data_IF_778160020179
#
_entry.id   IF_778160020179
#
_cell.length_a   1.000
_cell.length_b   1.000
_cell.length_c   1.000
_cell.angle_alpha   90.00
_cell.angle_beta   90.00
_cell.angle_gamma   90.00
#
_symmetry.space_group_name_H-M   'P 1'
#
loop_
_entity.id
_entity.type
_entity.pdbx_description
1 polymer ?
#
# COMPACT_ATOMS: atom_id res chain seq x y z
N UNK A 1 -20.13 -30.51 13.73
CA UNK A 1 -18.44 -30.20 13.96
C UNK A 1 -17.75 -29.56 12.99
N UNK A 2 -16.99 -28.37 13.38
CA UNK A 2 -16.53 -27.54 13.47
C UNK A 2 -15.03 -27.48 13.46
N UNK A 3 -14.32 -28.69 13.92
CA UNK A 3 -13.15 -29.20 14.01
C UNK A 3 -12.14 -28.84 13.27
N UNK A 4 -12.44 -29.12 12.22
CA UNK A 4 -12.01 -29.37 10.68
C UNK A 4 -12.12 -27.86 9.89
N UNK A 5 -12.93 -27.17 10.04
CA UNK A 5 -12.28 -25.68 9.54
C UNK A 5 -12.00 -24.80 10.64
N UNK A 6 -11.22 -23.83 9.85
CA UNK A 6 -10.48 -22.52 10.05
C UNK A 6 -10.88 -21.29 9.74
N UNK A 7 -11.36 -20.36 10.76
CA UNK A 7 -11.39 -18.76 10.52
C UNK A 7 -10.87 -18.56 9.03
N UNK A 8 -11.49 -17.98 7.92
CA UNK A 8 -11.38 -17.81 6.79
C UNK A 8 -10.72 -16.62 6.84
N UNK A 9 -10.28 -15.38 7.83
CA UNK A 9 -9.57 -14.48 7.90
C UNK A 9 -8.14 -14.75 8.26
N UNK A 10 -7.86 -15.83 9.71
CA UNK A 10 -6.78 -16.14 9.93
C UNK A 10 -6.04 -17.00 8.81
N UNK A 11 -7.02 -18.17 7.89
CA UNK A 11 -6.42 -18.50 7.14
C UNK A 11 -6.01 -17.44 5.78
N UNK A 12 -6.32 -16.50 5.41
CA UNK A 12 -6.16 -15.44 4.72
C UNK A 12 -4.66 -14.87 4.99
N UNK A 13 -4.50 -14.45 6.72
CA UNK A 13 -3.03 -14.26 6.70
C UNK A 13 -2.30 -15.33 6.95
N UNK A 14 -2.43 -16.45 6.59
CA UNK A 14 -1.56 -17.28 6.17
C UNK A 14 -0.78 -17.38 4.57
N UNK A 15 -2.01 -17.52 3.68
CA UNK A 15 -1.95 -16.89 2.65
C UNK A 15 -1.17 -15.75 2.38
N UNK A 16 -0.82 -14.50 3.32
CA UNK A 16 0.04 -13.65 3.20
C UNK A 16 1.43 -13.48 4.07
N UNK A 17 1.60 -14.71 4.68
CA UNK A 17 2.42 -15.30 5.31
C UNK A 17 3.32 -15.73 4.21
N UNK A 18 2.70 -16.82 3.30
CA UNK A 18 3.78 -17.19 2.19
C UNK A 18 3.96 -16.34 1.09
N UNK A 19 3.05 -15.12 0.98
CA UNK A 19 3.77 -14.02 0.49
C UNK A 19 5.05 -13.27 0.50
N UNK A 20 5.21 -13.79 2.40
CA UNK A 20 6.74 -13.19 2.80
C UNK A 20 7.43 -14.15 3.00
N UNK A 21 7.36 -15.46 2.37
CA UNK A 21 8.12 -16.57 2.76
C UNK A 21 9.10 -16.39 1.49
N UNK A 22 8.22 -15.81 -0.20
CA UNK A 22 9.08 -15.60 -1.25
C UNK A 22 9.86 -14.63 -1.15
N UNK A 23 9.97 -13.25 0.33
CA UNK A 23 11.11 -12.95 0.32
C UNK A 23 12.09 -13.10 0.81
N UNK A 24 11.92 -14.29 1.85
CA UNK A 24 13.02 -15.04 2.15
C UNK A 24 13.68 -16.43 1.79
N UNK A 25 12.97 -16.83 0.18
CA UNK A 25 13.61 -18.02 -0.57
C UNK A 25 15.05 -16.71 -1.20
N UNK A 26 15.65 -17.67 -1.25
CA UNK A 26 17.09 -17.53 -1.55
C UNK A 26 17.38 -17.30 -3.05
N UNK A 27 16.73 -18.24 -3.89
CA UNK A 27 16.32 -18.75 -5.11
C UNK A 27 15.84 -17.73 -5.98
N UNK A 28 15.19 -16.96 -5.04
CA UNK A 28 14.88 -15.18 -5.54
C UNK A 28 15.72 -14.28 -5.41
N UNK A 29 15.52 -13.16 -6.89
CA UNK A 29 16.64 -12.58 -7.09
C UNK A 29 17.00 -11.69 -5.64
N UNK A 30 17.07 -10.77 -5.32
CA UNK A 30 17.21 -10.03 -4.14
C UNK A 30 16.20 -8.69 -4.00
N UNK A 31 16.10 -8.12 -4.97
CA UNK A 31 15.06 -6.56 -4.91
C UNK A 31 13.62 -7.63 -5.54
N UNK A 32 13.49 -9.00 -6.06
CA UNK A 32 12.19 -9.63 -5.93
C UNK A 32 11.59 -9.99 -4.67
N UNK A 33 12.62 -10.19 -3.96
CA UNK A 33 12.31 -10.50 -2.64
C UNK A 33 12.03 -9.45 -1.78
N UNK A 34 12.67 -8.25 -1.97
CA UNK A 34 12.12 -7.10 -1.08
C UNK A 34 10.85 -6.52 -1.51
N UNK A 35 10.81 -6.51 -3.13
CA UNK A 35 9.59 -6.46 -3.92
C UNK A 35 8.07 -7.54 -3.12
N UNK A 36 8.54 -8.47 -2.98
CA UNK A 36 7.56 -9.41 -2.35
C UNK A 36 7.57 -9.25 -0.70
N UNK A 37 8.65 -8.30 -0.11
CA UNK A 37 8.15 -7.86 1.82
C UNK A 37 7.36 -6.46 1.12
N UNK A 38 7.09 -5.98 0.18
CA UNK A 38 5.93 -5.04 -0.19
C UNK A 38 5.20 -5.38 -0.98
N UNK A 39 4.86 -6.34 -1.34
CA UNK A 39 3.56 -7.06 -1.66
C UNK A 39 2.61 -7.46 -0.68
N UNK A 40 3.58 -7.72 0.26
CA UNK A 40 3.16 -8.47 1.91
C UNK A 40 2.38 -7.26 2.38
N UNK A 41 3.16 -6.13 2.51
CA UNK A 41 2.97 -4.91 3.33
C UNK A 41 1.12 -4.37 2.48
N UNK A 42 1.54 -4.04 1.23
CA UNK A 42 0.57 -3.79 1.03
C UNK A 42 -0.74 -4.92 0.63
N UNK A 43 -1.11 -5.54 0.86
CA UNK A 43 -1.85 -6.87 1.10
C UNK A 43 -2.22 -6.66 2.60
N UNK A 44 -1.31 -6.93 3.54
CA UNK A 44 -2.17 -6.63 5.02
C UNK A 44 -2.68 -5.38 5.33
N UNK A 45 -2.66 -4.27 4.45
CA UNK A 45 -3.01 -3.16 4.39
C UNK A 45 -4.50 -3.08 3.72
N UNK A 46 -4.66 -3.61 2.69
CA UNK A 46 -5.98 -3.74 2.23
C UNK A 46 -6.84 -4.97 3.33
N UNK A 47 -6.21 -6.04 3.64
CA UNK A 47 -6.61 -6.83 4.26
C UNK A 47 -7.63 -6.25 5.46
N UNK A 48 -6.75 -5.45 6.54
CA UNK A 48 -7.23 -4.51 7.47
C UNK A 48 -8.39 -3.37 7.28
N UNK A 49 -7.77 -2.99 5.38
CA UNK A 49 -9.15 -1.94 5.06
C UNK A 49 -10.68 -2.51 5.05
N UNK A 50 -10.64 -3.66 4.34
CA UNK A 50 -11.65 -4.71 4.24
C UNK A 50 -12.43 -5.34 5.28
N UNK A 51 -11.49 -6.22 5.15
CA UNK A 51 -11.94 -7.66 5.94
C UNK A 51 -11.96 -7.53 7.57
N UNK A 52 -11.08 -6.84 7.77
CA UNK A 52 -10.85 -6.45 9.57
C UNK A 52 -12.01 -4.71 9.65
N UNK A 53 -12.22 -4.14 8.85
CA UNK A 53 -13.29 -3.26 8.72
C UNK A 53 -14.81 -3.72 8.56
N UNK A 54 -14.73 -4.87 7.85
CA UNK A 54 -16.29 -5.46 8.10
C UNK A 54 -16.33 -6.29 9.45
N UNK A 55 -15.28 -7.10 9.78
CA UNK A 55 -15.60 -7.36 11.24
C UNK A 55 -16.18 -6.32 12.05
N UNK A 56 -15.07 -5.12 11.78
CA UNK A 56 -15.41 -4.49 13.26
C UNK A 56 -17.14 -3.68 12.87
N UNK A 57 -17.45 -3.61 11.68
CA UNK A 57 -18.45 -3.25 11.99
C UNK A 57 -19.68 -3.89 12.37
N UNK A 58 -19.20 -5.34 11.86
CA UNK A 58 -20.38 -6.17 13.05
C UNK A 58 -20.18 -5.92 14.41
N UNK A 59 -19.27 -5.63 14.80
CA UNK A 59 -19.34 -5.84 16.69
C UNK A 59 -20.28 -4.43 16.89
N UNK A 60 -20.51 -3.58 15.63
CA UNK A 60 -21.29 -2.21 16.09
C UNK A 60 -22.66 -2.90 16.27
N UNK A 61 -23.03 -4.16 15.69
CA UNK A 61 -24.65 -4.50 15.63
C UNK A 61 -25.45 -5.11 16.77
N UNK A 62 -26.46 -4.46 16.92
CA UNK A 62 -27.28 -5.22 17.94
C UNK A 62 -27.32 -6.95 18.45
N UNK A 63 -27.12 -7.52 17.59
CA UNK A 63 -27.32 -8.87 17.11
C UNK A 63 -26.03 -9.21 16.98
N UNK A 64 -25.66 -10.06 18.03
CA UNK A 64 -24.00 -10.97 17.69
C UNK A 64 -24.33 -11.47 16.51
N UNK A 65 -23.46 -11.64 15.63
CA UNK A 65 -23.22 -12.38 14.55
C UNK A 65 -22.31 -13.12 14.92
N UNK A 66 -22.33 -14.64 15.04
CA UNK A 66 -21.74 -15.85 15.36
C UNK A 66 -21.77 -16.69 14.27
N UNK A 67 -20.29 -16.65 13.69
CA UNK A 67 -19.54 -17.13 12.11
C UNK A 67 -19.69 -19.22 12.67
N UNK A 68 -20.81 -19.10 11.61
CA UNK A 68 -21.14 -20.71 11.61
C UNK A 68 -20.12 -21.62 11.27
N UNK A 69 -18.66 -21.65 11.41
CA UNK A 69 -18.10 -21.87 10.98
C UNK A 69 -16.87 -22.42 12.29
N UNK A 70 -16.75 -21.64 13.04
CA UNK A 70 -15.91 -21.42 14.06
C UNK A 70 -16.73 -21.26 15.19
N UNK A 71 -17.78 -20.84 15.42
CA UNK A 71 -18.75 -20.07 16.43
C UNK A 71 -18.19 -19.21 16.89
N UNK A 72 -16.95 -18.58 16.46
CA UNK A 72 -16.76 -17.44 17.31
C UNK A 72 -17.79 -15.70 16.53
N UNK A 73 -17.42 -15.10 17.77
CA UNK A 73 -17.90 -13.39 17.53
C UNK A 73 -17.04 -12.65 17.02
N UNK A 74 -17.39 -11.60 16.44
CA UNK A 74 -16.51 -10.44 15.62
C UNK A 74 -15.60 -10.66 16.48
N UNK A 75 -15.74 -9.94 17.69
CA UNK A 75 -14.57 -9.47 18.57
C UNK A 75 -13.65 -10.32 19.04
N UNK A 76 -14.16 -12.01 18.93
CA UNK A 76 -13.04 -13.05 19.19
C UNK A 76 -12.24 -13.26 18.16
N UNK A 77 -12.90 -13.14 16.36
CA UNK A 77 -12.23 -12.97 15.17
C UNK A 77 -10.94 -11.92 15.49
N UNK A 78 -11.33 -10.56 15.17
CA UNK A 78 -10.68 -9.56 15.63
C UNK A 78 -9.55 -9.93 16.83
N UNK A 79 -9.36 -10.18 17.76
CA UNK A 79 -8.52 -10.47 18.80
C UNK A 79 -7.86 -11.70 18.22
N UNK A 80 -7.92 -12.40 17.77
CA UNK A 80 -7.20 -13.89 16.51
C UNK A 80 -6.49 -12.95 15.60
N UNK A 81 -6.92 -12.15 14.87
CA UNK A 81 -6.40 -11.73 13.86
C UNK A 81 -5.53 -10.94 14.29
N UNK A 82 -5.80 -9.74 15.13
CA UNK A 82 -4.61 -8.76 15.82
C UNK A 82 -3.62 -9.73 16.57
N UNK A 83 -3.70 -10.41 17.33
CA UNK A 83 -2.37 -11.51 17.48
C UNK A 83 -1.73 -12.05 16.39
N UNK A 84 -2.22 -12.48 15.45
CA UNK A 84 -1.66 -13.18 14.67
C UNK A 84 -0.99 -12.46 13.41
N UNK A 85 -1.23 -10.83 13.44
CA UNK A 85 -0.87 -10.13 12.53
C UNK A 85 0.31 -9.28 13.49
N UNK A 86 0.32 -9.56 14.33
CA UNK A 86 1.82 -9.06 15.40
C UNK A 86 2.54 -10.01 15.22
N UNK A 87 2.31 -11.12 15.14
CA UNK A 87 3.26 -12.08 14.62
C UNK A 87 4.09 -11.70 13.38
N UNK A 88 3.32 -11.30 12.42
CA UNK A 88 3.91 -11.20 10.97
C UNK A 88 4.44 -10.05 11.00
N UNK A 89 3.93 -8.59 11.69
CA UNK A 89 4.41 -7.43 11.76
C UNK A 89 6.52 -8.04 11.73
N UNK A 90 6.57 -8.92 13.30
CA UNK A 90 7.67 -8.62 13.51
C UNK A 90 8.73 -9.59 12.89
N UNK A 91 7.88 -11.19 11.57
CA UNK A 91 8.71 -11.74 10.30
C UNK A 91 9.22 -10.67 9.85
N UNK A 92 8.16 -9.70 9.38
CA UNK A 92 8.44 -8.85 8.17
C UNK A 92 9.62 -7.56 8.62
N UNK A 93 9.40 -7.26 9.58
CA UNK A 93 10.78 -6.52 10.01
C UNK A 93 12.34 -7.39 10.35
N UNK A 94 12.32 -8.80 10.73
CA UNK A 94 13.24 -9.50 10.42
C UNK A 94 13.74 -9.34 8.98
N UNK A 95 12.94 -10.29 8.42
CA UNK A 95 13.11 -10.29 6.73
C UNK A 95 13.57 -9.02 6.18
N UNK A 96 13.31 -7.81 5.98
CA UNK A 96 13.75 -6.37 5.73
C UNK A 96 14.76 -6.05 6.17
N UNK A 97 14.99 -6.14 7.35
CA UNK A 97 16.21 -5.83 7.60
C UNK A 97 17.42 -6.57 7.37
N UNK A 98 17.03 -7.86 6.75
CA UNK A 98 18.47 -9.18 6.67
C UNK A 98 18.33 -8.36 4.75
N UNK A 99 17.11 -8.05 4.21
CA UNK A 99 17.44 -7.95 2.63
C UNK A 99 18.05 -6.15 2.62
N UNK A 100 17.86 -5.60 3.57
CA UNK A 100 18.43 -4.47 3.21
C UNK A 100 19.93 -4.63 3.71
N UNK A 101 20.15 -5.44 4.56
CA UNK A 101 21.85 -5.80 4.56
C UNK A 101 22.60 -6.09 3.37
N UNK A 102 22.15 -7.28 3.21
CA UNK A 102 22.31 -8.03 1.60
C UNK A 102 22.55 -6.84 0.62
N UNK A 103 21.48 -6.04 0.61
CA UNK A 103 21.29 -4.93 -0.54
C UNK A 103 22.03 -4.11 -0.21
N UNK A 104 23.10 -3.50 0.77
CA UNK A 104 23.97 -3.08 1.40
C UNK A 104 25.23 -3.53 1.00
N UNK A 105 25.45 -4.67 0.78
CA UNK A 105 26.73 -5.48 -0.15
C UNK A 105 26.73 -5.64 -1.41
N UNK A 106 25.55 -5.27 -2.11
CA UNK A 106 25.38 -4.56 -3.56
C UNK A 106 25.39 -3.22 -3.51
N UNK A 107 25.78 -2.50 -2.91
CA UNK A 107 25.78 -0.81 -3.23
C UNK A 107 24.20 -0.52 -3.47
N UNK A 108 23.44 -1.28 -2.80
CA UNK A 108 22.01 -0.29 -2.66
C UNK A 108 21.43 -0.03 -1.13
N UNK A 109 21.54 0.95 -0.71
CA UNK A 109 21.60 1.58 0.69
C UNK A 109 20.81 2.38 0.92
N UNK A 110 19.39 2.25 1.71
CA UNK A 110 19.10 3.02 2.80
C UNK A 110 19.74 3.59 3.51
N UNK A 111 20.17 4.88 3.81
CA UNK A 111 20.66 5.58 4.68
C UNK A 111 20.27 6.32 5.54
N UNK A 112 19.98 5.89 6.83
CA UNK A 112 19.99 6.84 8.09
C UNK A 112 20.57 8.23 7.74
N UNK A 113 19.93 9.45 8.06
CA UNK A 113 21.36 10.74 7.91
C UNK A 113 22.21 10.51 9.10
N UNK A 114 22.38 9.78 10.20
CA UNK A 114 23.54 9.73 10.81
C UNK A 114 24.78 9.19 10.12
N UNK A 115 24.76 8.32 9.13
CA UNK A 115 25.42 7.31 8.46
C UNK A 115 25.91 8.13 7.37
N UNK A 116 25.32 9.69 7.27
CA UNK A 116 25.67 9.82 5.83
C UNK A 116 26.98 11.06 5.66
N UNK A 117 27.66 10.96 4.49
CA UNK A 117 29.03 11.83 4.91
C UNK A 117 28.46 13.55 5.17
N UNK A 118 29.07 14.22 4.95
CA UNK A 118 29.10 15.95 5.38
C UNK A 118 28.47 16.17 3.78
N UNK A 119 29.09 15.37 2.90
CA UNK A 119 28.84 16.12 1.24
C UNK A 119 27.23 15.66 0.98
N UNK A 120 26.50 14.38 1.55
CA UNK A 120 25.54 13.98 1.46
C UNK A 120 24.27 14.85 2.09
N UNK A 121 25.12 14.22 3.35
CA UNK A 121 23.82 15.43 4.42
C UNK A 121 23.32 16.84 3.90
N UNK A 122 24.66 17.63 3.13
CA UNK A 122 24.22 19.04 2.73
C UNK A 122 23.25 18.63 1.97
N UNK A 123 23.32 17.62 1.03
CA UNK A 123 22.56 17.38 -0.09
C UNK A 123 21.32 17.46 0.19
N UNK A 124 20.67 16.73 1.25
CA UNK A 124 19.68 16.24 2.49
C UNK A 124 19.22 17.43 2.57
N UNK A 125 19.89 18.02 3.25
CA UNK A 125 20.01 19.61 4.12
C UNK A 125 19.16 20.56 2.78
N UNK A 126 20.14 20.40 2.10
CA UNK A 126 19.60 21.65 0.61
C UNK A 126 17.83 20.95 0.21
N UNK A 127 17.90 19.86 -0.06
CA UNK A 127 16.95 19.19 -0.76
C UNK A 127 15.45 19.94 -0.01
N UNK A 128 15.94 19.51 1.44
CA UNK A 128 14.38 19.87 2.69
C UNK A 128 14.53 20.93 3.06
N UNK A 129 15.75 21.80 2.98
CA UNK A 129 15.41 23.69 3.06
C UNK A 129 14.70 24.04 1.71
N UNK A 130 14.97 23.71 0.59
CA UNK A 130 14.23 23.99 -1.07
C UNK A 130 12.91 23.41 -1.38
N UNK A 131 12.84 22.21 -1.12
CA UNK A 131 11.95 21.19 -1.53
C UNK A 131 10.69 21.17 -0.99
N UNK A 132 11.25 20.19 0.51
CA UNK A 132 10.26 19.84 0.99
C UNK A 132 9.68 20.65 2.27
N UNK A 133 10.51 21.32 2.91
CA UNK A 133 9.69 22.14 4.13
C UNK A 133 8.66 23.41 3.47
N UNK A 134 8.92 24.23 2.85
CA UNK A 134 7.70 25.08 2.18
C UNK A 134 6.56 24.21 1.83
N UNK A 135 6.39 23.45 1.26
CA UNK A 135 5.08 22.28 1.39
C UNK A 135 4.19 21.52 2.11
N UNK A 136 5.12 22.23 3.67
CA UNK A 136 4.80 21.57 4.68
C UNK A 136 3.87 22.08 5.41
N UNK A 137 3.23 21.32 5.97
CA UNK A 137 2.02 21.97 7.04
C UNK A 137 1.71 21.17 8.52
N UNK A 138 2.84 21.72 9.30
CA UNK A 138 3.56 21.27 10.63
C UNK A 138 2.32 21.63 11.25
N UNK A 139 1.37 20.90 12.07
CA UNK A 139 0.39 21.47 12.73
C UNK A 139 0.32 21.09 14.50
N UNK A 140 0.13 22.00 15.44
CA UNK A 140 0.74 21.80 17.11
C UNK A 140 -1.10 21.45 17.50
N UNK A 141 -0.89 19.62 18.30
CA UNK A 141 -2.07 19.53 18.87
C UNK A 141 -2.31 20.11 20.56
N UNK A 142 -2.51 20.30 21.08
CA UNK A 142 -3.49 20.79 22.41
C UNK A 142 -4.80 21.00 23.11
N UNK A 143 -5.01 21.50 23.86
CA UNK A 143 -6.36 21.94 24.35
C UNK A 143 -7.13 23.20 23.74
N UNK A 144 -6.48 23.65 22.57
CA UNK A 144 -7.17 24.85 21.96
C UNK A 144 -7.12 24.56 20.29
N UNK A 145 -6.28 23.82 19.90
CA UNK A 145 -6.35 23.10 18.82
C UNK A 145 -6.91 21.40 18.54
N UNK A 146 -7.70 21.32 17.96
CA UNK A 146 -8.82 20.29 17.38
C UNK A 146 -7.48 19.32 16.59
N UNK A 147 -7.74 18.12 17.20
CA UNK A 147 -6.72 16.66 16.73
C UNK A 147 -7.16 16.67 14.60
N UNK A 148 -6.25 16.74 14.13
CA UNK A 148 -6.08 16.65 12.92
C UNK A 148 -6.96 15.57 12.57
N UNK A 149 -7.38 15.31 11.26
CA UNK A 149 -8.09 14.34 10.46
C UNK A 149 -6.33 13.56 9.77
N UNK A 150 -6.24 12.39 10.06
CA UNK A 150 -5.68 11.75 9.67
C UNK A 150 -6.00 10.58 8.64
N UNK A 151 -5.67 11.03 6.90
CA UNK A 151 -5.98 10.31 6.39
C UNK A 151 -5.69 8.64 5.78
N UNK A 152 -6.69 8.49 5.31
CA UNK A 152 -5.99 6.70 5.13
C UNK A 152 -5.30 6.16 4.75
N UNK A 153 -3.85 5.16 5.10
CA UNK A 153 -3.00 4.59 5.02
C UNK A 153 -1.75 5.66 4.36
N UNK A 154 -1.78 7.33 4.71
CA UNK A 154 -0.85 8.50 4.95
C UNK A 154 -0.07 8.10 5.45
N UNK A 155 1.19 8.53 5.44
CA UNK A 155 1.83 8.55 6.58
C UNK A 155 1.21 9.73 7.56
N UNK A 156 1.63 9.59 8.40
CA UNK A 156 1.15 10.82 9.45
C UNK A 156 2.35 11.36 10.49
N UNK A 157 1.68 12.50 11.33
CA UNK A 157 2.46 13.17 12.40
C UNK A 157 1.48 14.15 12.92
N UNK A 158 2.36 15.12 13.36
CA UNK A 158 2.34 16.24 13.97
C UNK A 158 2.69 17.49 12.18
N UNK A 159 3.00 16.05 11.57
CA UNK A 159 3.46 16.83 10.00
C UNK A 159 2.75 15.68 8.67
N UNK A 160 1.78 16.17 8.72
CA UNK A 160 1.52 15.02 7.30
C UNK A 160 2.26 15.21 6.41
N UNK A 161 2.53 14.32 6.06
CA UNK A 161 3.07 13.91 4.65
C UNK A 161 2.44 14.29 3.44
N UNK A 162 3.17 15.28 2.59
CA UNK A 162 2.10 15.04 1.64
C UNK A 162 2.16 14.26 0.18
N UNK A 163 1.08 13.45 -0.43
CA UNK A 163 1.43 13.00 -1.62
C UNK A 163 2.27 13.60 -2.52
N UNK A 164 2.37 14.89 -2.65
CA UNK A 164 3.30 15.23 -4.30
C UNK A 164 4.65 15.11 -3.99
N UNK A 165 5.46 14.48 -2.34
CA UNK A 165 6.63 15.04 -2.54
C UNK A 165 6.86 13.18 -2.26
N UNK A 166 8.09 13.31 -3.39
CA UNK A 166 8.82 11.83 -3.81
C UNK A 166 9.03 10.86 -2.59
N UNK A 167 8.68 9.63 -2.72
CA UNK A 167 9.13 8.40 -1.25
C UNK A 167 10.49 8.59 -1.22
N UNK A 168 11.45 8.99 -1.69
CA UNK A 168 12.33 8.94 -1.16
C UNK A 168 13.54 10.09 -2.06
N UNK A 169 14.65 10.37 -1.59
CA UNK A 169 15.89 10.77 -1.91
C UNK A 169 17.09 10.34 -2.45
N UNK A 170 17.85 10.48 -4.01
CA UNK A 170 18.65 9.54 -4.02
C UNK A 170 19.73 10.74 -3.39
N UNK A 171 21.08 10.15 -3.33
CA UNK A 171 22.15 10.47 -3.39
C UNK A 171 23.31 10.15 -4.38
N UNK A 172 23.70 10.60 -5.34
CA UNK A 172 24.19 10.62 -6.69
C UNK A 172 25.90 9.92 -6.76
N UNK A 173 26.30 9.94 -4.97
CA UNK A 173 27.56 9.68 -5.83
C UNK A 173 28.74 8.26 -6.17
N UNK A 174 27.47 7.41 -5.01
CA UNK A 174 28.02 5.91 -4.96
C UNK A 174 27.07 4.75 -4.51
N UNK A 175 26.85 4.56 -6.13
CA UNK A 175 25.62 3.22 -6.03
C UNK A 175 24.36 3.86 -5.79
N UNK A 176 23.63 2.96 -5.79
CA UNK A 176 22.26 3.52 -5.25
C UNK A 176 22.00 3.70 -3.64
N UNK A 177 21.85 4.78 -3.26
CA UNK A 177 22.10 5.04 -1.60
C UNK A 177 20.85 6.50 -1.89
N UNK A 178 20.34 5.83 -0.99
CA UNK A 178 18.99 6.87 -0.99
C UNK A 178 18.29 7.16 0.79
N UNK A 179 17.84 8.22 1.13
CA UNK A 179 16.94 8.06 2.04
C UNK A 179 15.24 8.49 1.55
N UNK A 180 14.57 7.98 2.85
CA UNK A 180 13.52 7.80 2.86
C UNK A 180 12.46 9.36 3.56
N UNK A 181 11.78 10.01 2.28
CA UNK A 181 11.46 11.22 3.00
C UNK A 181 10.92 11.02 4.11
N UNK A 182 10.16 10.27 4.86
CA UNK A 182 9.80 9.82 6.59
C UNK A 182 11.29 10.19 7.19
N UNK A 183 11.97 9.78 6.74
CA UNK A 183 13.29 9.58 7.53
C UNK A 183 13.91 11.22 7.91
N UNK A 184 13.41 11.96 6.82
CA UNK A 184 14.30 13.17 6.45
C UNK A 184 13.53 13.85 7.39
N UNK A 185 11.73 14.12 7.42
CA UNK A 185 11.18 14.68 8.27
C UNK A 185 11.57 14.64 9.51
N UNK A 186 11.78 13.37 10.23
CA UNK A 186 12.36 13.02 11.41
C UNK A 186 13.26 13.37 11.85
N UNK A 187 14.33 13.45 10.97
CA UNK A 187 15.99 13.98 11.33
C UNK A 187 15.57 15.63 11.38
N UNK A 188 15.22 16.29 10.25
CA UNK A 188 15.25 17.98 10.67
C UNK A 188 13.48 18.30 11.33
N UNK A 189 12.80 17.68 12.08
CA UNK A 189 11.70 18.15 12.93
C UNK A 189 12.06 19.01 13.75
N UNK A 190 12.83 19.54 14.64
CA UNK A 190 13.26 20.31 15.35
C UNK A 190 13.26 21.94 14.22
N UNK A 191 13.72 21.85 12.90
CA UNK A 191 13.45 23.18 12.09
C UNK A 191 11.90 23.06 12.15
N UNK A 192 11.31 22.55 12.00
CA UNK A 192 9.51 22.63 11.59
C UNK A 192 9.02 22.92 13.10
N UNK A 193 9.63 22.80 14.39
CA UNK A 193 9.46 23.20 15.62
C UNK A 193 9.86 24.37 16.23
N UNK A 194 10.62 24.97 15.97
CA UNK A 194 11.70 26.21 16.60
C UNK A 194 11.16 26.29 17.71
N UNK A 195 10.20 26.65 18.50
CA UNK A 195 9.85 26.54 19.98
C UNK A 195 9.29 25.69 20.32
N UNK A 196 9.69 24.32 20.32
CA UNK A 196 9.28 23.00 21.19
C UNK A 196 10.42 22.18 21.20
N UNK A 197 10.16 21.71 22.64
CA UNK A 197 11.56 20.42 22.68
C UNK A 197 10.99 19.22 22.39
N UNK A 198 11.42 18.62 20.98
CA UNK A 198 11.02 17.31 21.18
C UNK A 198 11.84 16.52 21.40
N UNK A 199 10.67 15.45 22.33
CA UNK A 199 11.00 14.27 23.32
C UNK A 199 11.31 13.08 22.55
N UNK A 200 10.08 12.87 21.48
CA UNK A 200 10.30 11.69 20.92
C UNK A 200 9.67 11.61 19.37
N UNK A 201 9.98 11.00 18.72
CA UNK A 201 9.65 10.95 17.36
C UNK A 201 9.19 10.03 16.57
N UNK A 202 8.21 9.57 15.78
CA UNK A 202 7.71 8.77 14.94
C UNK A 202 7.21 8.75 14.02
N UNK A 203 6.89 7.91 13.67
CA UNK A 203 6.26 7.91 11.76
C UNK A 203 4.95 6.90 12.12
N UNK A 204 3.69 7.53 11.97
CA UNK A 204 2.66 6.57 12.01
C UNK A 204 1.52 6.73 10.81
N UNK A 205 0.90 5.74 11.00
CA UNK A 205 -0.08 5.53 9.51
C UNK A 205 -1.22 4.82 10.03
N UNK A 206 -2.25 5.57 9.74
CA UNK A 206 -4.00 4.95 9.87
C UNK A 206 -4.35 4.09 8.95
N UNK A 207 -4.83 3.14 9.42
CA UNK A 207 -5.46 2.39 8.34
C UNK A 207 -7.51 2.39 8.90
N UNK A 208 -8.26 3.07 7.99
CA UNK A 208 -9.71 3.01 8.11
C UNK A 208 -10.40 1.77 7.46
N UNK A 209 -11.38 1.96 8.25
CA UNK A 209 -12.57 0.67 7.57
C UNK A 209 -12.50 1.50 6.31
N UNK A 210 -13.17 0.81 4.95
CA UNK A 210 -13.34 0.96 3.63
C UNK A 210 -14.59 0.41 2.60
N UNK A 211 -14.81 -0.64 4.04
CA UNK A 211 -15.92 -1.29 3.03
C UNK A 211 -17.19 -0.40 3.44
N UNK A 212 -17.44 0.65 2.17
CA UNK A 212 -18.58 0.79 1.69
C UNK A 212 -18.89 0.18 0.31
N UNK A 213 -20.09 -0.54 0.12
CA UNK A 213 -20.42 -1.15 -0.49
C UNK A 213 -21.31 0.17 -1.37
N UNK A 214 -21.29 0.30 -2.92
CA UNK A 214 -22.06 1.82 -3.73
C UNK A 214 -23.59 0.79 -3.38
N UNK A 215 -24.28 -0.25 -3.12
CA UNK A 215 -25.38 -0.76 -2.83
C UNK A 215 -25.95 -0.47 -1.89
N UNK A 216 -24.94 0.22 -0.36
CA UNK A 216 -25.38 0.59 0.81
C UNK A 216 -26.15 1.96 0.60
N UNK A 217 -25.54 2.99 -0.30
CA UNK A 217 -25.96 4.39 -0.19
C UNK A 217 -27.02 4.40 -1.56
N UNK A 218 -28.48 5.23 -1.34
CA UNK A 218 -29.35 5.12 -2.77
C UNK A 218 -28.54 5.87 -3.18
N UNK A 219 -28.74 5.73 -4.75
CA UNK A 219 -28.76 6.11 -6.10
C UNK A 219 -29.69 6.80 -6.27
N UNK A 220 -29.10 8.17 -6.48
CA UNK A 220 -30.38 8.76 -7.13
C UNK A 220 -30.74 8.87 -8.39
N UNK A 221 -31.54 8.41 -9.22
CA UNK A 221 -31.65 7.99 -10.81
C UNK A 221 -31.42 9.06 -11.60
N UNK A 222 -30.99 10.51 -11.24
CA UNK A 222 -30.41 11.49 -12.13
C UNK A 222 -29.05 11.51 -11.77
N UNK A 223 -28.51 11.07 -10.81
CA UNK A 223 -26.95 11.37 -10.45
C UNK A 223 -25.95 10.95 -11.44
N UNK A 224 -24.87 11.40 -11.79
CA UNK A 224 -24.00 10.47 -12.10
C UNK A 224 -23.53 9.57 -11.80
N UNK A 225 -23.15 8.42 -12.11
CA UNK A 225 -22.36 7.62 -11.35
C UNK A 225 -20.92 7.97 -11.24
N UNK A 226 -19.72 8.95 -11.62
CA UNK A 226 -18.68 9.15 -11.52
C UNK A 226 -18.75 9.91 -9.80
N UNK A 227 -20.18 10.73 -10.16
CA UNK A 227 -20.15 12.06 -8.79
C UNK A 227 -20.52 10.80 -7.87
N UNK A 228 -21.46 9.99 -8.29
CA UNK A 228 -21.88 9.32 -7.01
C UNK A 228 -20.56 7.96 -6.41
N UNK A 229 -19.31 7.73 -7.26
CA UNK A 229 -18.12 7.10 -6.80
C UNK A 229 -17.31 8.18 -6.52
N UNK A 230 -17.62 8.93 -6.81
CA UNK A 230 -16.62 10.43 -5.74
C UNK A 230 -17.07 10.74 -4.80
N UNK A 231 -18.35 10.73 -4.21
CA UNK A 231 -18.51 11.09 -2.87
C UNK A 231 -19.01 9.69 -1.89
N UNK A 232 -18.44 8.57 -2.70
CA UNK A 232 -18.36 7.26 -1.93
C UNK A 232 -16.85 7.16 -1.51
N UNK A 233 -15.69 7.88 -2.24
CA UNK A 233 -14.22 7.51 -1.94
C UNK A 233 -13.97 8.80 -0.93
N UNK A 234 -14.91 9.42 -0.90
CA UNK A 234 -14.47 10.73 0.31
C UNK A 234 -15.27 10.34 1.75
N UNK A 235 -16.45 9.59 1.71
CA UNK A 235 -16.56 8.86 2.62
C UNK A 235 -15.50 8.33 3.26
N UNK A 236 -15.13 7.18 2.69
CA UNK A 236 -14.38 6.16 3.08
C UNK A 236 -13.28 6.88 3.74
N UNK A 237 -12.64 8.00 3.67
CA UNK A 237 -11.66 8.35 4.51
C UNK A 237 -11.61 8.87 5.62
N UNK A 238 -12.80 8.65 5.74
CA UNK A 238 -13.68 9.33 6.75
C UNK A 238 -14.49 7.77 8.20
N UNK A 239 -14.02 7.08 7.35
CA UNK A 239 -14.64 5.98 8.11
C UNK A 239 -13.62 5.64 9.72
N UNK A 240 -14.36 4.77 10.43
CA UNK A 240 -13.13 4.23 11.74
C UNK A 240 -11.98 4.13 11.19
N UNK A 241 -11.06 4.51 12.24
CA UNK A 241 -9.74 3.54 12.43
C UNK A 241 -9.80 2.25 13.00
N UNK A 242 -9.19 1.28 11.96
CA UNK A 242 -8.88 -0.08 12.35
C UNK A 242 -7.52 -0.55 12.81
N UNK A 243 -6.38 0.11 12.35
CA UNK A 243 -5.48 -0.25 12.77
C UNK A 243 -4.53 1.52 12.85
N UNK A 244 -3.51 0.83 13.78
CA UNK A 244 -2.41 2.10 13.87
C UNK A 244 -1.06 1.37 13.66
N UNK A 245 -0.90 1.66 12.79
CA UNK A 245 0.95 1.37 12.80
C UNK A 245 2.08 2.63 13.42
N UNK A 246 3.23 2.31 13.79
CA UNK A 246 3.95 3.10 14.78
C UNK A 246 5.50 2.74 14.14
N UNK A 247 6.42 3.28 13.60
CA UNK A 247 7.23 3.28 13.16
C UNK A 247 8.45 4.14 14.03
N UNK A 248 9.72 4.17 14.87
CA UNK A 248 10.46 4.94 16.05
C UNK A 248 10.20 4.74 17.15
N UNK A 249 10.37 5.97 17.58
CA UNK A 249 10.52 6.15 19.63
C UNK A 249 8.85 5.59 20.14
N UNK A 250 8.97 5.05 21.16
CA UNK A 250 7.69 4.40 21.79
C UNK A 250 7.55 5.57 23.19
N UNK A 251 6.86 6.38 22.80
CA UNK A 251 6.22 7.46 23.61
C UNK A 251 4.80 6.90 23.84
N UNK A 252 4.65 6.24 25.41
CA UNK A 252 3.55 5.60 25.81
C UNK A 252 2.51 6.34 26.34
N UNK A 253 2.77 7.25 26.61
CA UNK A 253 1.93 8.85 26.67
C UNK A 253 1.22 8.87 25.96
N UNK A 254 2.40 9.59 25.00
CA UNK A 254 1.66 9.91 23.32
C UNK A 254 0.99 9.34 22.85
N UNK A 255 1.37 7.87 22.76
CA UNK A 255 0.75 6.79 22.09
C UNK A 255 -0.76 6.48 22.90
N UNK A 256 -1.07 6.45 24.21
CA UNK A 256 -2.55 6.61 24.81
C UNK A 256 -3.29 7.71 24.42
N UNK A 257 -2.43 8.94 24.54
CA UNK A 257 -3.14 10.14 23.58
C UNK A 257 -3.79 9.77 22.64
N UNK A 258 -3.28 9.56 21.82
CA UNK A 258 -3.00 8.71 20.24
C UNK A 258 -4.41 7.90 19.98
N UNK A 259 -4.34 7.05 21.06
CA UNK A 259 -5.08 6.07 20.79
C UNK A 259 -6.70 6.33 21.45
N UNK A 260 -7.09 7.47 22.15
CA UNK A 260 -8.09 7.65 22.80
C UNK A 260 -8.53 8.39 21.89
N UNK A 261 -7.99 9.07 21.03
CA UNK A 261 -8.67 10.05 20.20
C UNK A 261 -8.88 9.60 18.97
N UNK A 262 -8.15 8.45 18.33
CA UNK A 262 -8.58 7.64 17.51
C UNK A 262 -9.93 6.50 17.68
N UNK A 263 -10.06 6.58 18.92
CA UNK A 263 -10.85 5.49 19.25
C UNK A 263 -10.28 4.21 18.78
N UNK A 264 -9.16 3.30 19.29
CA UNK A 264 -8.60 2.40 18.80
C UNK A 264 -7.83 1.94 20.41
N UNK A 265 -7.90 0.60 20.31
CA UNK A 265 -7.58 0.10 21.47
C UNK A 265 -5.91 -0.45 21.36
N UNK A 266 -5.18 -0.59 22.19
CA UNK A 266 -3.97 -1.12 22.13
C UNK A 266 -3.65 -2.46 20.94
N UNK A 267 -4.32 -3.61 21.16
CA UNK A 267 -4.28 -4.72 20.52
C UNK A 267 -4.23 -4.25 19.02
N UNK A 268 -4.90 -2.77 18.61
CA UNK A 268 -5.03 -2.28 17.49
C UNK A 268 -3.72 -1.46 16.93
N UNK A 269 -2.61 -1.76 17.60
CA UNK A 269 -1.59 -1.01 17.58
C UNK A 269 -0.41 -1.99 17.27
N UNK A 270 0.07 -1.49 15.96
CA UNK A 270 1.62 -2.12 15.35
C UNK A 270 2.90 -1.84 15.65
N UNK A 271 3.59 -2.41 15.87
CA UNK A 271 4.79 -1.41 16.38
C UNK A 271 5.65 -2.55 14.79
N UNK A 272 6.58 -0.90 14.33
CA UNK A 272 7.75 -1.48 13.09
C UNK A 272 8.80 -1.14 13.14
N UNK A 273 9.95 -2.36 12.86
CA UNK A 273 11.09 -1.34 12.41
C UNK A 273 11.26 -1.13 11.05
N UNK A 274 10.29 -1.84 9.77
CA UNK A 274 10.95 -2.06 8.61
C UNK A 274 10.00 -0.22 8.46
N UNK A 275 9.93 0.25 7.10
CA UNK A 275 9.29 1.55 6.72
C UNK A 275 7.73 1.10 6.84
N UNK A 276 6.84 1.81 7.00
CA UNK A 276 5.42 1.64 6.81
C UNK A 276 4.78 1.29 5.89
N UNK A 277 5.54 2.16 4.84
CA UNK A 277 5.21 2.01 3.40
C UNK A 277 6.46 1.55 2.49
N UNK A 278 6.38 0.34 1.76
CA UNK A 278 7.04 0.03 1.24
C UNK A 278 6.83 0.40 -0.33
N UNK A 279 5.56 1.43 -0.66
CA UNK A 279 5.68 1.40 -1.94
C UNK A 279 6.89 1.70 -2.94
N UNK A 280 7.91 2.67 -2.29
CA UNK A 280 8.93 2.91 -3.15
C UNK A 280 9.78 1.60 -3.62
N UNK A 281 9.86 0.50 -2.93
CA UNK A 281 10.68 0.03 -3.43
C UNK A 281 10.51 -0.70 -5.40
N UNK A 282 9.03 -0.55 -5.58
CA UNK A 282 8.67 -0.77 -7.04
C UNK A 282 9.55 0.66 -7.80
N UNK A 283 9.41 1.81 -7.51
CA UNK A 283 10.46 2.54 -8.10
C UNK A 283 11.68 3.08 -8.31
N UNK A 284 12.10 1.96 -7.03
CA UNK A 284 13.45 2.14 -6.67
C UNK A 284 14.27 1.04 -7.69
N UNK A 285 13.60 0.26 -8.48
CA UNK A 285 14.22 -0.77 -9.72
C UNK A 285 14.75 0.06 -10.75
N UNK A 286 13.92 1.15 -11.03
CA UNK A 286 14.05 1.98 -11.92
C UNK A 286 15.23 2.81 -12.21
N UNK A 287 15.98 2.60 -10.74
CA UNK A 287 16.78 3.82 -10.22
C UNK A 287 18.26 2.96 -10.66
N UNK A 288 18.05 1.24 -10.82
CA UNK A 288 19.17 0.53 -10.21
C UNK A 288 20.05 0.53 -11.78
N UNK A 289 21.29 0.49 -11.99
CA UNK A 289 21.89 0.20 -13.62
C UNK A 289 22.00 -0.48 -13.64
N UNK A 290 22.01 -0.62 -15.21
CA UNK A 290 21.41 -2.22 -15.90
C UNK A 290 22.03 -3.67 -15.01
N UNK A 291 23.68 -3.76 -14.96
CA UNK A 291 24.29 -4.71 -14.35
C UNK A 291 23.65 -5.18 -13.00
N UNK A 292 23.37 -4.14 -12.25
CA UNK A 292 22.66 -4.43 -10.94
C UNK A 292 21.20 -5.12 -10.80
N UNK A 293 21.02 -4.32 -11.83
CA UNK A 293 19.26 -5.03 -12.49
C UNK A 293 19.29 -6.44 -13.30
N UNK A 294 20.07 -6.69 -13.53
CA UNK A 294 20.46 -8.15 -14.44
C UNK A 294 20.41 -9.10 -13.52
N UNK A 295 21.68 -8.81 -12.56
CA UNK A 295 21.89 -9.91 -11.47
C UNK A 295 21.12 -9.93 -9.87
N UNK A 296 19.81 -8.71 -9.98
CA UNK A 296 18.67 -8.39 -8.90
C UNK A 296 17.35 -8.75 -8.56
N UNK A 297 17.18 -8.32 -10.09
CA UNK A 297 15.87 -8.74 -10.64
C UNK A 297 15.71 -10.23 -11.80
N UNK A 298 14.39 -10.55 -11.70
CA UNK A 298 13.63 -11.02 -12.98
C UNK A 298 14.48 -10.38 -14.28
N UNK A 299 14.42 -11.40 -15.27
CA UNK A 299 14.64 -10.83 -16.38
C UNK A 299 12.90 -10.40 -16.81
N UNK A 300 12.55 -9.64 -17.75
CA UNK A 300 11.89 -9.03 -18.46
C UNK A 300 10.86 -10.17 -19.21
N UNK A 301 9.76 -10.19 -18.60
CA UNK A 301 8.97 -11.59 -19.31
C UNK A 301 8.36 -10.68 -20.41
N UNK A 302 8.43 -10.93 -21.74
CA UNK A 302 7.88 -10.58 -23.05
C UNK A 302 6.46 -11.90 -23.30
N UNK A 303 5.13 -11.27 -23.23
CA UNK A 303 4.13 -12.06 -23.53
C UNK A 303 4.12 -12.52 -24.48
N UNK A 304 3.53 -13.62 -25.11
CA UNK A 304 3.54 -14.30 -26.16
C UNK A 304 2.36 -13.57 -27.12
N UNK A 305 2.05 -13.97 -28.47
CA UNK A 305 0.35 -13.23 -28.96
C UNK A 305 -0.03 -14.77 -28.69
N UNK A 306 -1.44 -14.73 -29.00
CA UNK A 306 -1.87 -15.75 -28.43
C UNK A 306 -2.38 -16.55 -30.70
N UNK A 307 -2.48 -17.80 -30.37
CA UNK A 307 -2.59 -18.80 -31.21
C UNK A 307 -4.10 -19.03 -32.10
N UNK A 308 -5.17 -17.74 -31.15
CA UNK A 308 -6.57 -18.33 -31.71
C UNK A 308 -7.01 -16.85 -32.69
N UNK A 309 -6.09 -16.13 -32.59
CA UNK A 309 -6.33 -15.06 -33.16
C UNK A 309 -5.06 -14.91 -34.47
N UNK A 310 -5.73 -14.49 -35.82
CA UNK A 310 -4.67 -14.05 -36.71
C UNK A 310 -4.31 -12.53 -36.66
N UNK A 311 -2.89 -12.38 -36.92
CA UNK A 311 -2.64 -11.12 -36.54
C UNK A 311 -2.47 -10.35 -37.57
N UNK A 312 -2.79 -10.91 -38.74
CA UNK A 312 -2.89 -9.71 -40.22
C UNK A 312 -4.22 -9.60 -40.52
N UNK A 313 -5.68 -10.38 -39.59
CA UNK A 313 -6.75 -9.65 -39.43
C UNK A 313 -7.02 -8.62 -38.30
N UNK A 314 -8.16 -8.20 -38.65
CA UNK A 314 -8.75 -7.40 -37.96
C UNK A 314 -9.31 -8.12 -36.82
N UNK A 315 -9.45 -8.02 -35.42
CA UNK A 315 -10.13 -8.44 -34.11
C UNK A 315 -11.39 -8.81 -34.38
N UNK A 316 -12.22 -7.95 -34.60
CA UNK A 316 -13.57 -8.12 -34.11
C UNK A 316 -14.11 -9.14 -35.71
N UNK A 317 -14.22 -9.06 -36.26
CA UNK A 317 -14.51 -9.84 -37.01
C UNK A 317 -14.44 -11.14 -37.03
N UNK A 318 -12.59 -11.94 -36.70
CA UNK A 318 -12.44 -12.95 -35.83
C UNK A 318 -13.45 -13.46 -34.65
N UNK A 319 -13.44 -12.24 -34.04
CA UNK A 319 -14.22 -12.49 -32.30
C UNK A 319 -15.63 -13.20 -32.66
N UNK A 320 -16.08 -12.17 -33.75
CA UNK A 320 -17.71 -12.67 -34.12
C UNK A 320 -17.83 -14.01 -34.85
N UNK A 321 -16.78 -14.60 -35.45
CA UNK A 321 -16.46 -16.26 -35.82
C UNK A 321 -16.92 -17.22 -34.33
N UNK A 322 -15.99 -16.91 -33.26
CA UNK A 322 -15.63 -17.53 -32.49
C UNK A 322 -15.26 -16.78 -30.90
N UNK A 323 -15.86 -17.60 -29.91
CA UNK A 323 -15.10 -16.97 -28.53
C UNK A 323 -13.64 -17.09 -28.44
N UNK A 324 -12.77 -15.88 -27.81
CA UNK A 324 -11.48 -16.06 -27.61
C UNK A 324 -10.82 -15.96 -26.47
N UNK A 325 -9.95 -16.87 -25.86
CA UNK A 325 -9.97 -17.03 -24.75
C UNK A 325 -8.45 -15.87 -24.25
N UNK A 326 -8.44 -15.29 -23.43
CA UNK A 326 -6.71 -14.86 -23.69
C UNK A 326 -6.39 -15.06 -21.92
N UNK A 327 -4.83 -15.56 -21.89
CA UNK A 327 -4.59 -16.08 -20.72
C UNK A 327 -3.36 -15.03 -20.53
N UNK A 328 -3.48 -13.86 -19.39
CA UNK A 328 -3.01 -13.21 -18.90
C UNK A 328 -1.98 -13.61 -17.19
N UNK A 329 -0.48 -13.28 -17.48
CA UNK A 329 -0.20 -12.32 -18.06
C UNK A 329 0.99 -12.92 -19.30
N UNK A 330 0.59 -14.22 -19.37
CA UNK A 330 1.60 -14.96 -20.39
C UNK A 330 0.91 -14.80 -21.96
N UNK A 331 0.38 -14.04 -22.03
CA UNK A 331 -0.26 -13.50 -23.52
C UNK A 331 -0.68 -12.49 -23.21
N UNK A 332 -0.08 -12.20 -24.70
CA UNK A 332 -0.45 -10.66 -24.90
C UNK A 332 -2.07 -9.82 -24.97
N UNK A 333 -2.00 -8.43 -24.29
CA UNK A 333 -3.28 -7.92 -23.90
C UNK A 333 -3.53 -6.94 -25.21
N UNK A 334 -2.61 -7.18 -26.30
CA UNK A 334 -2.68 -6.15 -27.92
C UNK A 334 -4.29 -6.26 -27.87
N UNK A 335 -4.45 -7.90 -28.53
CA UNK A 335 -5.57 -8.08 -28.94
C UNK A 335 -6.74 -7.48 -28.59
N UNK A 336 -6.95 -7.63 -27.33
CA UNK A 336 -8.21 -7.51 -26.66
C UNK A 336 -7.83 -5.43 -26.98
N UNK A 337 -6.45 -4.90 -26.59
CA UNK A 337 -6.65 -3.06 -27.05
C UNK A 337 -7.30 -3.19 -28.67
N UNK A 338 -6.91 -3.91 -29.21
CA UNK A 338 -7.63 -3.79 -30.97
C UNK A 338 -9.15 -4.06 -30.80
N UNK A 339 -8.98 -5.18 -30.23
CA UNK A 339 -10.80 -5.12 -30.15
C UNK A 339 -11.53 -4.12 -29.41
N UNK A 340 -10.86 -3.51 -28.84
CA UNK A 340 -11.74 -2.40 -28.13
C UNK A 340 -11.77 -0.95 -28.80
N UNK A 341 -10.73 -0.60 -29.62
CA UNK A 341 -10.46 0.37 -30.44
C UNK A 341 -10.97 -0.29 -31.64
N UNK A 342 -11.39 -0.92 -32.57
CA UNK A 342 -12.19 -1.66 -33.59
C UNK A 342 -13.41 -1.33 -33.36
N UNK A 343 -13.57 -2.01 -32.05
CA UNK A 343 -15.40 -1.93 -31.48
C UNK A 343 -16.05 -0.57 -31.31
N UNK A 344 -14.82 0.62 -30.93
CA UNK A 344 -15.44 2.01 -30.47
C UNK A 344 -15.10 3.02 -31.98
N UNK A 345 -14.62 2.22 -33.59
CA UNK A 345 -14.67 2.84 -34.20
C UNK A 345 -15.90 2.26 -35.30
N UNK A 346 -16.75 1.44 -35.58
CA UNK A 346 -17.03 0.39 -35.83
C UNK A 346 -18.67 0.91 -35.60
N UNK A 347 -19.50 1.79 -36.92
CA UNK A 347 -20.90 2.58 -36.69
C UNK A 347 -21.50 1.07 -36.25
N UNK A 348 -21.74 -0.24 -36.50
CA UNK A 348 -22.28 -1.71 -36.03
C UNK A 348 -22.58 -1.98 -34.73
N UNK A 349 -21.25 -1.62 -33.85
CA UNK A 349 -21.14 -1.52 -32.81
C UNK A 349 -22.20 -0.94 -31.57
N UNK A 350 -23.01 -1.43 -31.02
CA UNK A 350 -24.41 -0.12 -30.29
C UNK A 350 -23.77 0.33 -28.92
N UNK A 351 -23.08 -0.92 -28.37
CA UNK A 351 -22.07 -0.83 -26.84
C UNK A 351 -20.90 -2.09 -26.61
N UNK A 352 -20.12 -1.42 -25.89
CA UNK A 352 -19.13 -2.18 -25.15
C UNK A 352 -19.22 -2.51 -23.89
N UNK A 353 -19.22 -3.58 -23.22
CA UNK A 353 -19.64 -4.09 -21.81
C UNK A 353 -18.29 -4.93 -21.59
N UNK A 354 -17.82 -4.81 -20.33
CA UNK A 354 -16.51 -5.14 -19.97
C UNK A 354 -16.41 -5.05 -18.20
N UNK A 355 -16.08 -6.06 -17.94
CA UNK A 355 -16.01 -6.38 -16.96
C UNK A 355 -14.10 -6.38 -16.43
N UNK A 356 -14.20 -5.12 -15.61
CA UNK A 356 -12.73 -4.63 -14.99
C UNK A 356 -12.48 -5.38 -13.58
N UNK A 357 -11.50 -6.06 -13.25
CA UNK A 357 -10.97 -6.27 -12.11
C UNK A 357 -10.29 -5.38 -11.30
N UNK A 358 -8.94 -4.73 -12.34
CA UNK A 358 -7.98 -4.11 -11.45
C UNK A 358 -7.86 -3.00 -13.26
N UNK A 359 -7.56 -1.42 -13.22
CA UNK A 359 -6.98 -1.11 -14.11
C UNK A 359 -5.82 -0.42 -13.49
N UNK A 360 -4.88 -0.30 -14.53
CA UNK A 360 -3.52 0.39 -14.20
C UNK A 360 -3.81 1.77 -14.64
N UNK A 361 -2.99 2.70 -13.75
CA UNK A 361 -2.94 3.67 -14.03
C UNK A 361 -2.59 4.25 -15.36
N UNK A 362 -3.45 5.01 -16.12
CA UNK A 362 -3.05 5.95 -17.43
C UNK A 362 -3.06 4.38 -18.84
N UNK A 363 -4.02 3.49 -18.05
CA UNK A 363 -4.17 2.04 -19.19
C UNK A 363 -5.41 2.61 -20.56
N UNK A 364 -4.37 2.22 -21.12
CA UNK A 364 -4.64 2.21 -22.91
C UNK A 364 -6.08 2.74 -22.99
N UNK A 365 -6.47 1.15 -22.60
CA UNK A 365 -8.28 0.52 -22.01
C UNK A 365 -9.07 1.91 -21.97
N UNK A 366 -8.62 2.95 -21.21
CA UNK A 366 -9.66 3.35 -20.39
C UNK A 366 -9.56 5.38 -21.89
N UNK A 367 -8.31 5.31 -22.39
CA UNK A 367 -8.16 6.16 -23.38
C UNK A 367 -9.15 5.55 -24.76
N UNK A 368 -9.43 4.55 -25.10
CA UNK A 368 -10.55 3.91 -26.23
C UNK A 368 -11.80 3.89 -26.38
#
# INVERSE_FOLDING_TARGET
DTHYTQDRELSWLRFDERVLEEARDEDVPLMERLKFAAIFTSNLDEFFMVRVGSLYDMTLVKEPHIDSRTGQTPEQQLQAIFKAAGHLYKQRDKVVEQLESRLRACNICRLPVEEMDAKERKQVENWFRDEVQPILSPQVVDARHPFPHLSNKTLNGLIPVPQSLPPYFILRERGLRYILTEDVLLAYADRMFPAFSIRSRAVISVTRNADISPEDEAYEVDEDYRQHMRKIVKKRNRLAPVRLEVQGSRDEKGLDSLCRRLNLSREQVFFSKAPLRMGYVFALEGQLPPESRAALCFPPYTPRLTAALRPEEKVLPQVLRHDVLLFYPFQSMDPFLHLVREAASDPCVLSIKITIYRLASKAKLAEY
#
